data_IF_262985679629
#
_entry.id   IF_262985679629
#
_cell.length_a   1.000
_cell.length_b   1.000
_cell.length_c   1.000
_cell.angle_alpha   90.00
_cell.angle_beta   90.00
_cell.angle_gamma   90.00
#
_symmetry.space_group_name_H-M   'P 1'
#
loop_
_entity.id
_entity.type
_entity.pdbx_description
1 polymer ?
#
# COMPACT_ATOMS: atom_id res chain seq x y z
N UNK A 1 28.17 15.34 43.56
CA UNK A 1 28.93 14.74 42.70
C UNK A 1 27.45 13.32 42.27
N UNK A 2 26.80 13.64 41.51
CA UNK A 2 26.72 13.73 39.75
C UNK A 2 27.37 12.17 40.00
N UNK A 3 26.15 11.25 39.02
CA UNK A 3 27.00 10.89 37.61
C UNK A 3 25.65 10.24 36.88
N UNK A 4 24.83 11.01 36.19
CA UNK A 4 23.53 10.11 35.64
C UNK A 4 24.38 8.86 34.67
N UNK A 5 23.51 8.32 34.84
CA UNK A 5 23.82 6.22 33.91
C UNK A 5 22.80 6.63 32.94
N UNK A 6 22.60 7.54 31.90
CA UNK A 6 22.01 7.14 30.67
C UNK A 6 22.42 6.04 30.16
N UNK A 7 21.50 5.07 29.87
CA UNK A 7 22.25 3.41 29.05
C UNK A 7 21.63 4.18 27.76
N UNK A 8 21.87 3.95 26.64
CA UNK A 8 21.43 4.45 25.28
C UNK A 8 20.05 3.26 25.21
N UNK A 9 19.18 3.51 24.72
CA UNK A 9 19.24 2.83 23.03
C UNK A 9 19.19 1.21 22.23
N UNK A 10 18.67 0.46 22.84
CA UNK A 10 18.63 -0.52 22.39
C UNK A 10 17.51 -0.27 21.16
N UNK A 11 18.09 0.25 19.96
CA UNK A 11 17.97 -0.04 18.16
C UNK A 11 17.78 -1.24 18.18
N UNK A 12 16.02 -2.00 18.51
CA UNK A 12 16.26 -3.33 17.77
C UNK A 12 16.12 -3.13 16.72
N UNK A 13 17.50 -4.02 16.11
CA UNK A 13 17.92 -4.39 14.49
C UNK A 13 16.65 -4.57 14.01
N UNK A 14 15.62 -3.76 12.64
CA UNK A 14 15.33 -4.01 11.77
C UNK A 14 15.58 -4.98 10.95
N UNK A 15 14.56 -6.49 11.70
CA UNK A 15 14.94 -7.58 10.23
C UNK A 15 14.65 -6.95 9.28
N UNK A 16 15.40 -6.92 8.00
CA UNK A 16 15.61 -6.45 6.89
C UNK A 16 14.99 -8.23 6.15
N UNK A 17 13.99 -8.54 6.22
CA UNK A 17 13.48 -9.85 5.67
C UNK A 17 12.98 -8.99 4.19
N UNK A 18 14.07 -10.21 3.45
CA UNK A 18 13.92 -9.47 1.74
C UNK A 18 12.56 -9.80 1.11
N UNK A 19 11.66 -8.34 1.05
CA UNK A 19 10.56 -8.99 1.41
C UNK A 19 9.98 -8.07 -0.20
N UNK A 20 10.52 -10.05 -1.16
CA UNK A 20 10.25 -9.70 -2.77
C UNK A 20 8.50 -9.49 -2.85
N UNK A 21 8.43 -8.11 -2.99
CA UNK A 21 7.10 -8.16 -3.23
C UNK A 21 6.72 -6.57 -2.73
N UNK A 22 5.76 -5.54 -3.17
CA UNK A 22 5.36 -4.34 -3.08
C UNK A 22 4.24 -4.47 -1.29
N UNK A 23 3.48 -5.35 -1.89
CA UNK A 23 2.65 -5.72 -0.30
C UNK A 23 3.33 -6.27 0.69
N UNK A 24 4.41 -7.41 0.73
CA UNK A 24 4.75 -7.69 1.49
C UNK A 24 6.13 -6.27 2.07
N UNK A 25 6.30 -5.28 1.15
CA UNK A 25 7.33 -4.47 1.70
C UNK A 25 6.45 -3.71 2.77
N UNK A 26 5.87 -3.16 1.80
CA UNK A 26 4.73 -2.31 2.78
C UNK A 26 4.41 -2.19 4.19
N UNK A 27 4.02 -3.64 4.26
CA UNK A 27 3.38 -4.52 4.89
C UNK A 27 4.61 -4.60 6.10
N UNK A 28 5.52 -4.38 5.65
CA UNK A 28 6.96 -4.65 6.93
C UNK A 28 7.03 -2.99 7.54
N UNK A 29 6.84 -2.25 6.63
CA UNK A 29 6.82 -0.82 7.25
C UNK A 29 5.33 0.03 8.27
N UNK A 30 4.31 -1.35 8.06
CA UNK A 30 3.19 -0.69 8.86
C UNK A 30 3.22 -1.39 10.64
N UNK A 31 4.36 -1.83 10.85
CA UNK A 31 4.42 -2.22 12.16
C UNK A 31 2.97 -3.58 13.02
N UNK A 32 2.58 -2.73 14.31
CA UNK A 32 1.71 -3.47 14.86
C UNK A 32 0.25 -3.71 13.94
N UNK A 33 -0.02 -2.67 13.13
CA UNK A 33 -1.11 -3.14 11.86
C UNK A 33 -0.45 -4.24 10.92
N UNK A 34 0.65 -4.56 10.48
CA UNK A 34 0.54 -5.70 9.93
C UNK A 34 -0.86 -6.83 9.66
N UNK A 35 -0.96 -7.66 10.77
CA UNK A 35 -2.17 -8.51 10.82
C UNK A 35 -3.21 -7.96 9.72
N UNK A 36 -3.84 -6.72 9.93
CA UNK A 36 -4.96 -6.24 9.65
C UNK A 36 -4.80 -5.30 8.23
N UNK A 37 -3.70 -5.59 7.80
CA UNK A 37 -3.52 -5.34 6.41
C UNK A 37 -3.55 -6.19 5.86
N UNK A 38 -2.77 -7.70 6.02
CA UNK A 38 -2.96 -9.21 5.42
C UNK A 38 -3.91 -9.32 5.48
N UNK A 39 -5.15 -9.18 6.48
CA UNK A 39 -6.48 -9.32 6.28
C UNK A 39 -7.34 -8.38 5.51
N UNK A 40 -5.96 -7.51 4.72
CA UNK A 40 -6.93 -6.30 3.86
C UNK A 40 -8.43 -5.41 4.78
N UNK A 41 -8.18 -5.39 6.31
CA UNK A 41 -9.11 -4.86 6.83
C UNK A 41 -8.66 -3.24 6.80
N UNK A 42 -9.42 -2.23 6.82
CA UNK A 42 -9.40 -1.27 6.64
C UNK A 42 -9.80 -0.58 7.87
N UNK A 43 -9.18 0.55 8.73
CA UNK A 43 -8.98 0.68 9.72
C UNK A 43 -8.09 2.77 9.65
N UNK A 44 -8.90 3.56 10.34
CA UNK A 44 -8.52 4.95 10.29
C UNK A 44 -6.71 5.33 11.14
N UNK A 45 -6.06 4.32 11.28
CA UNK A 45 -4.54 3.96 11.98
C UNK A 45 -3.84 4.72 10.99
N UNK A 46 -2.85 5.53 11.37
CA UNK A 46 -2.08 6.10 10.31
C UNK A 46 -1.19 5.44 9.74
N UNK A 47 -0.75 4.31 10.19
CA UNK A 47 -0.31 3.25 9.58
C UNK A 47 -0.72 2.31 8.77
N UNK A 48 -2.27 2.20 8.60
CA UNK A 48 -2.94 1.70 7.61
C UNK A 48 -2.92 2.60 6.66
N UNK A 49 -3.57 3.59 6.91
CA UNK A 49 -3.56 5.23 5.83
C UNK A 49 -1.90 5.31 5.21
N UNK A 50 -1.32 4.95 5.76
CA UNK A 50 0.23 5.11 4.96
C UNK A 50 0.45 3.84 4.25
N UNK A 51 -0.01 2.78 4.69
CA UNK A 51 0.50 1.96 3.66
C UNK A 51 -0.09 1.81 2.53
N UNK A 52 -1.33 2.37 2.03
CA UNK A 52 -1.73 2.60 0.44
C UNK A 52 -1.08 3.51 0.18
N UNK A 53 -0.52 4.27 0.84
CA UNK A 53 0.49 5.47 0.00
C UNK A 53 1.62 4.72 -0.50
N UNK A 54 2.55 4.05 0.57
CA UNK A 54 3.28 3.21 0.13
C UNK A 54 2.96 1.96 -0.95
N UNK A 55 1.92 1.63 -0.91
CA UNK A 55 1.13 1.19 -2.39
C UNK A 55 1.43 1.87 -3.66
N UNK A 56 1.04 3.03 -3.24
CA UNK A 56 0.59 3.60 -4.57
C UNK A 56 2.28 4.37 -5.05
N UNK A 57 3.19 4.61 -4.19
CA UNK A 57 4.26 4.99 -4.15
C UNK A 57 5.03 3.68 -5.17
N UNK A 58 5.22 2.22 -5.00
CA UNK A 58 5.97 1.34 -5.09
C UNK A 58 5.15 0.98 -6.25
N UNK A 59 3.80 0.60 -7.29
CA UNK A 59 3.43 0.22 -7.66
C UNK A 59 3.72 1.39 -8.93
N UNK A 60 4.31 2.84 -8.52
CA UNK A 60 4.66 4.15 -9.79
C UNK A 60 3.02 4.57 -9.71
N UNK A 61 2.20 4.57 -9.34
CA UNK A 61 1.10 4.97 -9.22
C UNK A 61 1.11 6.82 -9.23
N UNK A 62 2.12 7.17 -8.10
CA UNK A 62 2.28 8.34 -7.89
C UNK A 62 3.95 8.43 -7.34
N UNK A 63 3.88 9.85 -7.22
CA UNK A 63 5.47 9.86 -6.99
C UNK A 63 5.17 10.20 -5.96
N UNK A 64 6.83 9.95 -4.89
CA UNK A 64 6.66 10.68 -3.17
C UNK A 64 6.17 11.80 -3.14
N UNK A 65 6.81 13.11 -3.76
CA UNK A 65 6.63 14.33 -3.84
C UNK A 65 5.41 14.86 -4.56
N UNK A 66 4.42 13.99 -4.75
CA UNK A 66 2.99 14.04 -5.83
C UNK A 66 3.31 14.15 -7.65
N UNK A 67 2.50 14.77 -7.96
CA UNK A 67 2.64 15.09 -9.70
C UNK A 67 1.28 14.35 -10.67
N UNK A 68 2.12 13.57 -11.77
CA UNK A 68 1.15 13.02 -12.32
C UNK A 68 0.63 11.73 -11.43
N UNK A 69 -0.75 11.59 -11.98
CA UNK A 69 -1.27 10.09 -11.45
C UNK A 69 -1.20 9.41 -12.39
N UNK A 70 -0.66 8.15 -12.52
CA UNK A 70 -0.75 6.95 -13.41
C UNK A 70 -2.16 6.13 -13.24
N UNK A 71 -2.86 6.61 -13.66
CA UNK A 71 -4.13 5.63 -14.36
C UNK A 71 -4.06 3.94 -14.59
N UNK A 72 -2.86 4.28 -15.73
CA UNK A 72 -2.94 2.89 -16.24
C UNK A 72 -2.15 1.57 -15.29
N UNK A 73 -1.45 2.34 -14.51
CA UNK A 73 -0.99 1.36 -13.00
C UNK A 73 -1.60 1.33 -11.59
N UNK A 74 -2.74 2.34 -11.73
CA UNK A 74 -3.70 2.30 -10.49
C UNK A 74 -4.48 1.48 -11.26
N UNK A 75 -5.37 1.43 -12.44
CA UNK A 75 -6.12 0.46 -13.01
C UNK A 75 -6.19 -0.87 -12.98
N UNK A 76 -4.41 -1.37 -13.13
CA UNK A 76 -4.16 -2.42 -12.93
C UNK A 76 -4.29 -3.41 -12.08
N UNK A 77 -4.66 -2.51 -10.65
CA UNK A 77 -4.95 -3.26 -9.28
C UNK A 77 -6.09 -3.84 -9.93
N UNK A 78 -7.24 -3.56 -10.71
CA UNK A 78 -8.67 -4.22 -10.53
C UNK A 78 -8.52 -4.80 -11.56
N UNK A 79 -9.15 -6.03 -11.41
CA UNK A 79 -9.25 -7.51 -12.17
C UNK A 79 -10.29 -7.21 -13.23
N UNK A 80 -11.43 -5.97 -13.19
CA UNK A 80 -12.38 -6.27 -13.94
C UNK A 80 -13.14 -5.07 -14.46
N UNK A 81 -13.68 -5.28 -15.46
CA UNK A 81 -13.86 -3.78 -15.89
C UNK A 81 -15.27 -2.87 -14.76
N UNK A 82 -15.46 -3.47 -14.54
CA UNK A 82 -16.77 -3.29 -13.46
C UNK A 82 -15.81 -2.68 -12.08
N UNK A 83 -14.90 -3.11 -11.54
CA UNK A 83 -14.32 -2.91 -10.91
C UNK A 83 -13.46 -1.25 -10.82
N UNK A 84 -12.85 -1.46 -12.10
CA UNK A 84 -12.34 0.19 -12.72
C UNK A 84 -12.68 0.94 -13.20
N UNK A 85 -14.14 0.72 -13.42
CA UNK A 85 -15.36 1.87 -13.38
C UNK A 85 -15.44 2.09 -11.95
N UNK A 86 -15.37 1.21 -11.16
CA UNK A 86 -16.03 1.97 -9.77
C UNK A 86 -14.65 2.81 -9.22
N UNK A 87 -13.57 2.22 -9.40
CA UNK A 87 -12.20 2.97 -9.15
C UNK A 87 -12.19 4.48 -9.99
N UNK A 88 -12.59 4.83 -11.08
CA UNK A 88 -12.47 5.84 -11.86
C UNK A 88 -13.67 6.64 -10.96
N UNK A 89 -14.76 6.58 -10.86
CA UNK A 89 -15.32 7.24 -9.98
C UNK A 89 -15.00 7.89 -8.74
N UNK A 90 -14.16 7.03 -7.91
CA UNK A 90 -13.24 7.30 -6.90
C UNK A 90 -12.26 8.19 -7.11
N UNK A 91 -11.67 8.49 -8.13
CA UNK A 91 -10.69 9.86 -8.26
C UNK A 91 -11.26 10.66 -8.77
N UNK A 92 -11.49 11.30 -7.81
CA UNK A 92 -11.62 12.93 -7.79
C UNK A 92 -9.89 13.70 -7.71
N UNK A 93 -10.53 14.91 -8.11
CA UNK A 93 -9.33 16.12 -8.66
C UNK A 93 -8.30 15.83 -7.10
N UNK A 94 -9.22 16.33 -6.20
CA UNK A 94 -8.77 16.55 -4.63
C UNK A 94 -7.82 15.18 -4.02
N UNK A 95 -8.52 14.28 -4.45
CA UNK A 95 -8.02 12.86 -3.87
C UNK A 95 -6.40 12.83 -4.88
N UNK A 96 -6.56 12.85 -6.26
CA UNK A 96 -5.28 13.01 -7.04
C UNK A 96 -4.84 13.89 -6.37
N UNK A 97 -4.72 15.30 -6.32
CA UNK A 97 -3.71 15.72 -5.86
C UNK A 97 -2.96 15.56 -4.88
N UNK A 98 -3.74 14.72 -3.31
CA UNK A 98 -2.90 14.13 -2.42
C UNK A 98 -2.74 13.00 -2.05
N UNK A 99 -3.44 11.93 -3.29
CA UNK A 99 -2.41 10.56 -3.20
C UNK A 99 -1.25 10.41 -3.13
N UNK A 100 -0.35 11.19 -3.16
CA UNK A 100 1.42 11.12 -2.64
C UNK A 100 1.29 11.27 -1.14
N UNK A 101 0.01 11.46 -0.31
CA UNK A 101 -0.13 11.48 1.07
C UNK A 101 -0.64 10.60 1.64
N UNK A 102 -0.45 9.90 3.06
CA UNK A 102 -1.30 9.14 3.33
C UNK A 102 -2.57 8.96 3.28
N UNK A 103 -3.07 10.06 3.80
CA UNK A 103 -4.80 10.57 3.77
C UNK A 103 -5.54 10.39 2.49
N UNK A 104 -4.64 10.91 1.67
CA UNK A 104 -5.18 10.93 0.30
C UNK A 104 -5.33 9.27 -0.79
N UNK A 105 -4.28 8.48 -0.24
CA UNK A 105 -3.75 6.98 -0.60
C UNK A 105 -5.05 6.35 -0.13
N UNK A 106 -5.37 6.69 0.65
CA UNK A 106 -6.15 5.93 1.87
C UNK A 106 -7.76 5.90 1.65
N UNK A 107 -8.05 7.34 0.77
CA UNK A 107 -9.27 7.99 1.01
C UNK A 107 -9.93 7.31 -0.52
N UNK A 108 -8.76 7.80 -1.45
CA UNK A 108 -9.24 6.85 -2.55
C UNK A 108 -9.00 5.29 -3.05
N UNK A 109 -8.54 4.48 -2.09
CA UNK A 109 -9.15 3.32 -1.68
C UNK A 109 -10.44 3.12 -0.72
N UNK A 110 -10.15 3.62 0.03
CA UNK A 110 -11.51 3.57 0.79
C UNK A 110 -12.68 3.61 0.17
N UNK A 111 -12.50 4.47 -0.79
CA UNK A 111 -14.11 4.99 -1.84
C UNK A 111 -14.36 3.56 -2.39
N UNK A 112 -13.31 3.01 -3.04
CA UNK A 112 -13.24 1.37 -3.87
C UNK A 112 -13.64 0.30 -2.92
N UNK A 113 -13.16 0.64 -1.43
CA UNK A 113 -13.41 -0.59 -0.54
C UNK A 113 -14.76 -0.59 -0.33
N UNK A 114 -15.60 0.97 0.60
CA UNK A 114 -16.55 0.64 0.42
C UNK A 114 -17.80 0.72 -0.61
N UNK A 115 -17.52 0.46 -1.64
CA UNK A 115 -18.54 0.29 -2.56
C UNK A 115 -18.67 -1.40 -3.08
N UNK A 116 -17.41 -2.42 -3.25
CA UNK A 116 -17.30 -3.21 -2.98
C UNK A 116 -16.36 -4.17 -2.52
N UNK A 117 -16.04 -3.93 -1.01
CA UNK A 117 -14.76 -4.71 -0.23
C UNK A 117 -14.52 -6.40 -0.46
N UNK A 118 -15.38 -6.87 -0.97
CA UNK A 118 -14.73 -8.35 -1.42
C UNK A 118 -14.60 -8.21 -2.58
N UNK A 119 -15.02 -7.81 -3.53
CA UNK A 119 -13.80 -7.84 -5.27
C UNK A 119 -12.82 -6.99 -5.09
N UNK A 120 -12.86 -5.60 -4.41
CA UNK A 120 -11.25 -5.27 -4.13
C UNK A 120 -10.52 -5.71 -3.59
N UNK A 121 -10.46 -6.68 -2.29
CA UNK A 121 -10.14 -7.66 -1.69
C UNK A 121 -9.33 -8.50 -2.85
N UNK A 122 -10.08 -9.17 -3.58
CA UNK A 122 -9.86 -10.32 -4.32
C UNK A 122 -8.98 -9.74 -5.58
N UNK A 123 -9.16 -8.83 -5.77
CA UNK A 123 -8.50 -8.32 -6.92
C UNK A 123 -6.70 -7.91 -6.31
N UNK A 124 -7.11 -7.38 -5.15
CA UNK A 124 -5.41 -7.02 -5.44
C UNK A 124 -4.72 -8.15 -4.77
N UNK A 125 -4.95 -9.32 -3.50
CA UNK A 125 -4.48 -10.85 -3.71
C UNK A 125 -4.25 -11.18 -4.67
N UNK A 126 -5.50 -11.17 -6.13
CA UNK A 126 -4.89 -11.46 -7.56
C UNK A 126 -3.83 -10.96 -7.88
N UNK A 127 -4.10 -9.39 -7.99
CA UNK A 127 -2.53 -8.32 -8.46
C UNK A 127 -1.31 -8.96 -8.11
N UNK A 128 -0.97 -9.20 -6.34
CA UNK A 128 0.22 -9.26 -6.08
C UNK A 128 0.54 -10.89 -6.02
N UNK A 129 -0.47 -11.75 -6.09
CA UNK A 129 0.08 -13.04 -5.94
C UNK A 129 0.57 -13.26 -7.81
N UNK A 130 0.21 -12.55 -8.99
CA UNK A 130 0.81 -13.04 -10.39
C UNK A 130 1.96 -11.99 -10.54
N UNK A 131 2.01 -10.80 -9.40
CA UNK A 131 3.36 -10.36 -9.87
C UNK A 131 4.53 -11.16 -8.83
N UNK A 132 4.33 -11.78 -7.78
CA UNK A 132 4.91 -12.63 -6.98
C UNK A 132 5.60 -13.65 -7.97
N UNK A 133 4.58 -14.16 -8.76
CA UNK A 133 4.63 -15.63 -9.63
C UNK A 133 5.78 -14.92 -10.49
N UNK A 134 5.96 -14.09 -11.74
CA UNK A 134 5.74 -13.48 -12.35
C UNK A 134 7.70 -12.95 -12.36
N UNK A 135 7.73 -12.60 -11.06
CA UNK A 135 9.43 -12.78 -10.43
C UNK A 135 10.13 -13.60 -10.04
N UNK A 136 9.56 -14.86 -9.70
CA UNK A 136 10.11 -15.97 -9.28
C UNK A 136 10.22 -17.15 -11.16
N UNK A 137 10.03 -16.23 -11.81
CA UNK A 137 9.81 -17.12 -12.96
C UNK A 137 11.28 -16.07 -13.64
N UNK A 138 11.18 -15.15 -13.43
CA UNK A 138 12.28 -14.13 -14.00
C UNK A 138 13.73 -14.86 -12.79
N UNK A 139 13.90 -15.30 -12.11
CA UNK A 139 15.21 -15.39 -11.45
C UNK A 139 15.51 -17.19 -11.98
N UNK A 140 14.80 -17.59 -12.05
CA UNK A 140 14.92 -19.17 -12.42
C UNK A 140 15.10 -18.95 -14.31
N UNK A 141 15.66 -18.34 -14.66
CA UNK A 141 16.09 -18.41 -16.44
C UNK A 141 17.84 -17.36 -16.19
#
# INVERSE_FOLDING_TARGET
>A
MSYILVLAFFVGFASAQKSDGTHPFCVSKAGGQAKNIKNWSFNNSKSVKCYFQCLFIRENIINKQGGKFNDDNYFNLFNTEALKGTADNCLTKQLIDTAHECEGAYQIFKCNYDADSAAVKKSLIVYFDNKSKNKKKSKNR
#
